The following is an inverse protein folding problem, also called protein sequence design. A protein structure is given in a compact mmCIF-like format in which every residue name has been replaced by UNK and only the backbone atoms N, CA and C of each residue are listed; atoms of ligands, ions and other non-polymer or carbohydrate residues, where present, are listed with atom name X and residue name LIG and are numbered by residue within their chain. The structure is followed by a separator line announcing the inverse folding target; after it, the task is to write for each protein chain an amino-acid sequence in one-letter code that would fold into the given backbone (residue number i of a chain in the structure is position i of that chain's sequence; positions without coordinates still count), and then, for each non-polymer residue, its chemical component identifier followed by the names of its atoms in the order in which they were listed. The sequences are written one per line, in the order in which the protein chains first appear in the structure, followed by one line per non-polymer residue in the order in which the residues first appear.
data_IF_276850220237
#
_entry.id   IF_276850220237
#
_cell.length_a   1.000
_cell.length_b   1.000
_cell.length_c   1.000
_cell.angle_alpha   90.00
_cell.angle_beta   90.00
_cell.angle_gamma   90.00
#
_symmetry.space_group_name_H-M   'P 1'
#
loop_
_entity.id
_entity.type
_entity.pdbx_description
1 polymer ?
#
# COMPACT_ATOMS: atom_id res chain seq x y z
N UNK A 1 3.04 -8.86 -19.68
CA UNK A 1 4.20 -8.07 -20.22
C UNK A 1 5.53 -9.01 -19.33
N UNK A 2 6.24 -9.30 -19.44
CA UNK A 2 7.29 -9.91 -18.76
C UNK A 2 8.82 -8.74 -19.10
N UNK A 3 8.35 -7.65 -18.82
CA UNK A 3 9.62 -6.47 -18.63
C UNK A 3 11.11 -7.22 -17.38
N UNK A 4 12.01 -8.15 -18.20
CA UNK A 4 12.56 -8.96 -17.40
C UNK A 4 13.66 -8.17 -18.08
N UNK A 5 14.21 -6.72 -17.99
CA UNK A 5 15.76 -6.84 -18.11
C UNK A 5 16.74 -6.88 -16.86
N UNK A 6 17.62 -8.47 -17.00
CA UNK A 6 18.13 -8.66 -15.96
C UNK A 6 19.46 -7.98 -14.81
N UNK A 7 19.32 -6.99 -15.65
CA UNK A 7 20.26 -5.48 -15.49
C UNK A 7 19.50 -4.97 -14.45
N UNK A 8 18.21 -4.91 -14.47
CA UNK A 8 17.55 -3.37 -13.91
C UNK A 8 16.64 -4.94 -12.45
N UNK A 9 17.24 -4.80 -11.36
CA UNK A 9 16.68 -5.54 -10.50
C UNK A 9 15.57 -4.40 -9.75
N UNK A 10 14.30 -3.96 -9.76
CA UNK A 10 13.92 -3.21 -9.35
C UNK A 10 13.99 -3.06 -7.98
N UNK A 11 14.20 -4.05 -6.86
CA UNK A 11 14.46 -4.15 -5.72
C UNK A 11 15.81 -3.17 -5.46
N UNK A 12 16.98 -3.21 -6.54
CA UNK A 12 18.35 -2.54 -6.59
C UNK A 12 18.03 -1.13 -6.69
N UNK A 13 17.08 -0.33 -7.04
CA UNK A 13 17.10 0.60 -7.64
C UNK A 13 16.30 1.57 -6.90
N UNK A 14 14.79 0.71 -6.88
CA UNK A 14 13.67 1.69 -6.50
C UNK A 14 13.36 1.27 -5.31
N UNK A 15 13.88 0.55 -4.10
CA UNK A 15 13.41 0.10 -2.71
C UNK A 15 14.34 1.55 -2.01
N UNK A 16 15.67 1.53 -2.62
CA UNK A 16 16.55 2.32 -1.72
C UNK A 16 16.27 3.92 -1.94
N UNK A 17 15.62 4.30 -3.15
CA UNK A 17 14.73 5.37 -3.24
C UNK A 17 13.63 5.77 -2.53
N UNK A 18 12.33 4.76 -2.72
CA UNK A 18 11.55 4.52 -1.76
C UNK A 18 11.88 4.70 -0.51
N UNK A 19 12.77 3.86 0.32
CA UNK A 19 13.02 4.21 1.37
C UNK A 19 13.43 5.32 1.79
N UNK A 20 14.49 6.04 1.26
CA UNK A 20 15.34 7.75 1.29
C UNK A 20 13.96 8.53 1.17
N UNK A 21 12.59 8.37 0.16
CA UNK A 21 11.95 9.04 0.32
C UNK A 21 10.89 9.11 1.33
N UNK A 22 11.29 8.01 1.90
CA UNK A 22 10.19 8.01 2.94
C UNK A 22 10.79 8.07 4.78
N UNK A 23 11.61 8.39 5.03
CA UNK A 23 12.41 9.44 5.87
C UNK A 23 11.55 10.62 6.25
N UNK A 24 10.87 11.41 5.19
CA UNK A 24 10.13 12.37 5.38
C UNK A 24 9.30 11.98 6.14
N UNK A 25 8.67 10.79 6.46
CA UNK A 25 7.65 10.55 7.11
C UNK A 25 7.74 9.58 8.29
N UNK A 26 9.30 10.29 9.02
CA UNK A 26 9.33 9.24 10.79
C UNK A 26 8.63 9.70 11.30
N UNK A 27 7.94 9.71 12.33
CA UNK A 27 7.10 10.05 13.48
C UNK A 27 6.20 10.40 12.99
N UNK A 28 5.82 10.79 11.75
CA UNK A 28 4.82 10.75 11.45
C UNK A 28 3.63 10.19 10.97
N UNK A 29 2.25 10.72 10.75
CA UNK A 29 1.14 9.50 10.45
C UNK A 29 1.10 9.46 8.94
N UNK A 30 0.70 8.57 8.38
CA UNK A 30 0.71 7.95 6.88
C UNK A 30 -0.43 7.28 6.63
N UNK A 31 -1.05 7.43 5.27
CA UNK A 31 -1.92 6.85 5.16
C UNK A 31 -1.91 5.57 3.84
N UNK A 32 -1.91 4.83 3.98
CA UNK A 32 -1.49 3.45 3.04
C UNK A 32 -2.70 3.12 2.40
N UNK A 33 -3.03 2.54 0.96
CA UNK A 33 -4.15 1.96 0.34
C UNK A 33 -3.65 0.49 -0.36
N UNK A 34 -4.41 -0.66 0.34
CA UNK A 34 -4.45 -1.65 -0.51
C UNK A 34 -5.12 -1.29 -1.86
N UNK A 35 -4.68 -1.88 -3.07
CA UNK A 35 -6.10 -1.89 -3.94
C UNK A 35 -5.14 -3.28 -5.24
N UNK A 36 -6.74 -3.37 -5.96
CA UNK A 36 -6.28 -4.12 -7.04
C UNK A 36 -6.54 -3.54 -8.30
N UNK A 37 -6.31 -3.87 -9.47
CA UNK A 37 -6.63 -3.29 -11.04
C UNK A 37 -6.13 -4.52 -11.95
N UNK A 38 -7.32 -4.68 -12.68
CA UNK A 38 -7.18 -5.48 -13.66
C UNK A 38 -6.44 -4.91 -15.16
N UNK A 39 -5.42 -5.30 -15.61
CA UNK A 39 -4.71 -4.77 -17.30
C UNK A 39 -5.07 -5.95 -17.85
N UNK A 40 -5.66 -5.58 -18.85
CA UNK A 40 -5.85 -5.94 -20.19
C UNK A 40 -6.73 -7.28 -19.77
N UNK A 41 -7.15 -7.32 -19.33
CA UNK A 41 -8.43 -8.41 -18.93
C UNK A 41 -7.44 -9.91 -18.64
N UNK A 42 -6.27 -9.80 -18.68
CA UNK A 42 -5.13 -11.14 -18.10
C UNK A 42 -4.42 -10.80 -17.06
N UNK A 43 -4.15 -9.46 -16.21
CA UNK A 43 -3.25 -9.66 -15.13
C UNK A 43 -3.87 -8.60 -14.61
N UNK A 44 -3.61 -9.59 -13.05
CA UNK A 44 -4.25 -8.25 -11.72
C UNK A 44 -2.83 -7.74 -10.82
N UNK A 45 -2.72 -6.57 -11.15
CA UNK A 45 -2.10 -5.94 -10.49
C UNK A 45 -2.71 -6.05 -8.84
N UNK A 46 -1.57 -5.77 -7.62
CA UNK A 46 -1.90 -5.88 -6.50
C UNK A 46 -0.83 -5.07 -5.89
N UNK A 47 -1.43 -3.89 -5.19
CA UNK A 47 -0.29 -2.65 -4.80
C UNK A 47 -0.82 -2.20 -3.98
N UNK A 48 0.20 -1.46 -3.14
CA UNK A 48 0.04 -0.87 -1.59
C UNK A 48 0.30 0.19 -2.19
N UNK A 49 -0.08 1.82 -1.81
CA UNK A 49 0.38 2.98 -2.17
C UNK A 49 0.23 3.65 -0.79
N UNK A 50 1.45 4.67 -1.14
CA UNK A 50 1.05 5.84 0.09
C UNK A 50 0.25 7.10 -0.38
N UNK A 51 -0.89 7.56 0.38
CA UNK A 51 -0.83 8.57 -0.15
C UNK A 51 -1.01 10.07 0.21
N UNK A 52 -0.50 10.63 -0.77
CA UNK A 52 0.25 12.23 -0.25
C UNK A 52 -0.18 13.20 -1.50
N UNK A 53 -0.32 14.18 -1.40
CA UNK A 53 -0.67 15.72 -2.24
C UNK A 53 -1.55 15.25 -3.22
N UNK A 54 -2.27 14.45 -2.63
CA UNK A 54 -2.88 13.97 -3.79
C UNK A 54 -2.87 13.06 -4.81
N UNK A 55 -1.95 12.02 -4.64
CA UNK A 55 -1.50 11.70 -5.31
C UNK A 55 -1.34 9.93 -4.86
N UNK A 56 -1.30 8.64 -5.21
CA UNK A 56 -1.14 7.77 -4.80
C UNK A 56 0.25 7.36 -5.58
N UNK A 57 1.69 7.09 -4.42
CA UNK A 57 2.92 6.74 -4.94
C UNK A 57 2.83 5.06 -4.57
N UNK A 58 3.03 4.39 -5.40
CA UNK A 58 3.09 2.84 -5.28
C UNK A 58 4.44 2.40 -4.23
N UNK A 59 4.35 1.78 -3.42
CA UNK A 59 5.58 1.52 -2.21
C UNK A 59 5.55 -0.17 -2.40
N UNK A 60 4.50 -1.17 -2.71
CA UNK A 60 4.85 -2.64 -2.70
C UNK A 60 3.68 -2.61 -3.77
N UNK A 61 4.21 -3.51 -4.98
CA UNK A 61 3.40 -4.30 -6.30
C UNK A 61 3.66 -5.39 -6.19
N UNK A 62 2.68 -6.42 -6.65
CA UNK A 62 2.60 -7.87 -7.10
C UNK A 62 1.68 -7.78 -8.47
N UNK A 63 2.12 -8.72 -9.37
CA UNK A 63 1.52 -9.10 -10.81
C UNK A 63 0.85 -10.47 -10.92
N UNK A 64 -0.39 -10.82 -10.93
CA UNK A 64 -0.85 -11.88 -10.86
C UNK A 64 -1.78 -12.36 -12.17
N UNK A 65 -1.53 -13.36 -13.25
CA UNK A 65 -1.61 -14.19 -14.25
C UNK A 65 -3.13 -14.21 -14.02
N UNK A 66 -3.82 -13.53 -14.14
CA UNK A 66 -5.36 -13.91 -13.86
C UNK A 66 -6.25 -12.54 -13.93
N UNK A 67 -7.50 -12.47 -15.03
CA UNK A 67 -8.43 -11.53 -15.16
C UNK A 67 -9.81 -10.93 -14.67
N UNK A 68 -8.95 -11.34 -13.10
CA UNK A 68 -9.92 -10.90 -12.01
C UNK A 68 -9.09 -9.54 -10.94
N UNK A 69 -10.57 -8.86 -10.13
CA UNK A 69 -9.61 -7.89 -9.44
C UNK A 69 -9.58 -8.60 -7.56
N UNK A 70 -10.52 -9.94 -7.96
CA UNK A 70 -10.48 -10.67 -6.81
C UNK A 70 -9.19 -11.42 -6.51
N UNK A 71 -8.48 -11.09 -5.42
CA UNK A 71 -7.83 -11.94 -4.82
C UNK A 71 -7.61 -12.60 -3.62
N UNK A 72 -6.68 -13.65 -2.89
CA UNK A 72 -7.19 -14.21 -1.71
C UNK A 72 -6.01 -13.60 -1.16
N UNK A 73 -6.04 -13.49 0.43
CA UNK A 73 -5.04 -13.12 1.20
C UNK A 73 -3.83 -13.18 1.36
N UNK A 74 -3.73 -15.05 0.77
CA UNK A 74 -2.19 -14.82 0.23
C UNK A 74 -1.31 -14.37 -0.87
N UNK A 75 -2.27 -13.50 -1.53
CA UNK A 75 -1.53 -13.48 -2.90
C UNK A 75 -1.07 -11.61 -2.58
N UNK A 76 -1.64 -11.12 -1.77
CA UNK A 76 -1.49 -9.67 -1.23
C UNK A 76 -1.03 -9.57 0.08
N UNK A 77 -0.42 -10.34 0.71
CA UNK A 77 0.10 -10.59 2.05
C UNK A 77 1.29 -10.37 1.67
N UNK A 78 2.32 -10.65 0.93
CA UNK A 78 4.00 -10.76 0.73
C UNK A 78 3.98 -9.56 0.33
N UNK A 79 3.30 -8.05 -0.36
CA UNK A 79 3.04 -7.19 -1.23
C UNK A 79 2.94 -6.22 0.90
N UNK A 80 2.18 -6.54 1.32
CA UNK A 80 1.84 -5.91 2.56
C UNK A 80 3.39 -6.19 3.48
N UNK A 81 3.83 -7.28 3.32
CA UNK A 81 5.08 -7.60 4.62
C UNK A 81 6.00 -6.54 3.69
N UNK A 82 6.04 -6.60 2.58
CA UNK A 82 7.37 -5.92 1.73
C UNK A 82 7.39 -4.40 2.15
N UNK A 83 5.89 -3.79 1.61
CA UNK A 83 5.81 -2.28 1.84
C UNK A 83 6.03 -2.55 3.60
N UNK A 84 5.51 -3.20 4.52
CA UNK A 84 5.99 -2.40 5.81
C UNK A 84 7.30 -2.61 6.52
N UNK A 85 8.20 -3.80 5.77
CA UNK A 85 9.89 -3.02 6.06
C UNK A 85 10.29 -2.21 5.52
N UNK A 86 9.74 -1.62 4.25
CA UNK A 86 10.35 0.03 3.74
C UNK A 86 9.97 1.14 4.72
N UNK A 87 8.93 0.21 5.71
CA UNK A 87 8.62 2.25 6.48
C UNK A 87 9.64 2.44 7.72
N UNK A 88 9.13 3.99 7.60
CA UNK A 88 10.83 4.73 8.45
C UNK A 88 10.15 4.18 10.15
N UNK A 89 10.91 4.33 11.00
CA UNK A 89 10.49 3.83 12.31
C UNK A 89 9.14 5.19 13.01
N UNK A 90 8.52 4.79 13.84
CA UNK A 90 7.56 6.01 14.39
C UNK A 90 6.58 5.97 14.30
N UNK A 91 6.39 5.66 12.63
CA UNK A 91 5.45 6.46 11.81
C UNK A 91 4.10 5.61 12.11
N UNK A 92 3.03 6.32 12.69
CA UNK A 92 1.46 6.24 12.30
C UNK A 92 0.88 5.34 11.39
N UNK A 93 0.66 4.46 11.29
CA UNK A 93 -0.04 3.48 9.46
C UNK A 93 -1.33 3.36 9.79
N UNK A 94 -2.03 4.39 8.66
CA UNK A 94 -3.35 4.11 8.58
C UNK A 94 -3.48 3.21 7.44
N UNK A 95 -4.09 2.22 7.07
CA UNK A 95 -3.73 1.02 6.17
C UNK A 95 -5.62 1.32 5.32
N UNK A 96 -5.85 1.91 4.05
CA UNK A 96 -7.53 1.71 3.78
C UNK A 96 -7.23 0.47 2.56
N UNK A 97 -8.45 -0.33 2.89
CA UNK A 97 -8.54 -1.23 1.69
C UNK A 97 -10.28 -1.49 1.51
N UNK A 98 -10.64 -1.81 0.57
CA UNK A 98 -12.16 -2.19 -0.02
C UNK A 98 -12.46 -3.28 1.02
N UNK A 99 -13.98 -3.61 0.94
CA UNK A 99 -14.31 -4.64 1.12
C UNK A 99 -14.15 -6.29 0.74
N UNK A 100 -13.75 -5.96 0.06
CA UNK A 100 -12.67 -7.23 -1.43
C UNK A 100 -11.68 -7.92 -0.56
N UNK A 101 -11.41 -7.13 0.07
CA UNK A 101 -10.03 -8.02 1.22
C UNK A 101 -10.47 -7.96 3.00
N UNK A 102 -11.85 -8.14 2.85
CA UNK A 102 -12.49 -8.27 3.90
C UNK A 102 -12.23 -9.77 4.47
N UNK A 103 -10.95 -10.63 4.58
CA UNK A 103 -10.93 -11.78 4.61
C UNK A 103 -10.42 -12.41 6.18
N UNK A 104 -10.96 -13.04 6.85
CA UNK A 104 -10.56 -12.85 8.52
C UNK A 104 -9.09 -13.22 8.73
N UNK A 105 -8.61 -13.64 7.42
CA UNK A 105 -6.77 -13.88 7.88
C UNK A 105 -6.26 -12.32 7.87
N UNK A 106 -6.95 -11.49 6.98
CA UNK A 106 -6.56 -10.07 6.87
C UNK A 106 -6.54 -9.55 8.19
N UNK A 107 -7.94 -9.51 8.55
CA UNK A 107 -8.04 -8.97 9.94
C UNK A 107 -7.35 -9.34 11.31
N UNK A 108 -6.63 -10.45 11.17
CA UNK A 108 -6.12 -11.33 12.71
C UNK A 108 -4.37 -10.60 12.03
N UNK A 109 -3.89 -10.67 10.64
CA UNK A 109 -2.32 -10.28 10.46
C UNK A 109 -2.84 -8.87 11.03
N UNK A 110 -3.30 -7.90 10.47
CA UNK A 110 -3.83 -6.39 11.15
C UNK A 110 -3.74 -6.31 12.70
N UNK A 111 -4.58 -7.02 13.48
CA UNK A 111 -3.83 -7.19 14.42
C UNK A 111 -2.49 -7.91 15.30
N UNK A 112 -2.04 -8.83 15.01
CA UNK A 112 -0.95 -8.92 15.22
C UNK A 112 0.41 -8.12 14.87
N UNK A 113 0.45 -7.71 13.84
CA UNK A 113 1.17 -6.11 13.11
C UNK A 113 1.07 -4.98 13.80
N UNK A 114 -0.19 -5.18 14.67
CA UNK A 114 -0.53 -3.60 14.98
C UNK A 114 0.70 -3.28 16.37
N UNK A 115 1.24 -4.73 16.91
CA UNK A 115 2.32 -4.33 18.18
C UNK A 115 3.64 -4.76 17.74
N UNK A 116 3.87 -5.23 16.34
CA UNK A 116 5.39 -5.50 16.37
C UNK A 116 6.34 -4.44 16.02
N UNK A 117 5.95 -3.42 15.49
CA UNK A 117 6.75 -2.19 15.60
C UNK A 117 7.11 -1.28 16.57
N UNK A 118 8.28 -0.98 17.46
CA UNK A 118 8.24 -0.09 18.06
C UNK A 118 8.04 0.88 18.49
N UNK A 119 6.34 0.91 18.48
CA UNK A 119 6.25 2.46 19.38
C UNK A 119 5.23 2.87 17.96
N UNK A 120 5.30 2.09 16.72
CA UNK A 120 4.52 3.39 15.85
C UNK A 120 2.95 2.27 15.90
N UNK A 121 1.94 3.15 16.52
CA UNK A 121 0.48 2.71 16.48
C UNK A 121 -0.46 2.47 14.75
N UNK A 122 -0.34 1.37 14.38
CA UNK A 122 -0.57 0.90 13.83
C UNK A 122 -2.45 0.53 13.82
N UNK A 123 -2.74 1.77 13.16
CA UNK A 123 -4.50 1.82 13.52
C UNK A 123 -5.05 1.14 11.97
N UNK A 124 -5.77 0.14 11.64
CA UNK A 124 -6.51 -0.13 10.78
C UNK A 124 -7.37 0.38 10.70
N UNK A 125 -7.84 0.82 9.66
CA UNK A 125 -8.86 1.71 9.35
C UNK A 125 -9.74 1.11 7.95
N UNK A 126 -10.99 -0.16 7.90
CA UNK A 126 -11.47 -0.05 6.37
C UNK A 126 -12.17 0.94 5.80
N UNK A 127 -11.78 1.52 5.03
CA UNK A 127 -12.71 2.31 3.97
C UNK A 127 -12.43 2.08 2.94
N UNK A 128 -13.60 2.10 1.67
CA UNK A 128 -13.80 2.09 0.71
C UNK A 128 -13.28 3.08 0.00
N UNK A 129 -12.32 2.34 -0.95
CA UNK A 129 -11.55 3.55 -2.37
C UNK A 129 -12.17 4.71 -2.66
N UNK A 130 -13.72 4.68 -2.87
CA UNK A 130 -14.95 5.76 -3.52
C UNK A 130 -14.01 6.75 -2.33
N UNK A 131 -14.59 6.82 -1.08
CA UNK A 131 -14.40 7.70 0.17
C UNK A 131 -13.18 8.21 0.36
N UNK A 132 -12.07 7.82 -0.13
CA UNK A 132 -10.80 7.88 -0.23
C UNK A 132 -10.40 8.67 -1.44
N UNK A 133 -10.97 8.27 -2.38
CA UNK A 133 -10.87 9.15 -3.60
C UNK A 133 -11.27 10.76 -3.49
N UNK A 134 -12.48 10.56 -2.86
CA UNK A 134 -13.41 11.51 -2.05
C UNK A 134 -12.54 12.84 -0.99
N UNK A 135 -12.03 12.39 -0.55
CA UNK A 135 -11.25 12.63 0.91
C UNK A 135 -9.97 13.38 0.09
N UNK A 136 -9.21 12.68 -0.83
CA UNK A 136 -8.32 13.12 -1.67
C UNK A 136 -8.77 14.36 -2.48
N UNK A 137 -9.62 14.34 -3.07
CA UNK A 137 -10.17 15.40 -3.95
C UNK A 137 -10.36 16.78 -2.74
N UNK A 138 -10.88 16.42 -1.83
CA UNK A 138 -11.14 17.31 -0.44
C UNK A 138 -9.64 17.98 -0.18
N UNK A 139 -9.13 16.95 0.07
CA UNK A 139 -7.91 17.69 0.89
C UNK A 139 -6.77 18.61 -0.21
N UNK A 140 -6.88 18.59 -1.76
CA UNK A 140 -6.24 19.38 -2.88
C UNK A 140 -7.19 20.88 -2.44
N UNK A 141 -8.13 21.09 -1.65
CA UNK A 141 -8.63 22.47 -1.65
C UNK A 141 -8.29 23.03 -0.26
N UNK A 142 -7.97 22.32 0.42
CA UNK A 142 -6.59 22.87 1.71
C UNK A 142 -5.42 23.34 1.79
N UNK A 143 -5.27 23.26 0.16
CA UNK A 143 -3.62 23.51 -0.20
C UNK A 143 -3.21 25.03 -0.70
N UNK A 144 -4.57 25.69 -1.05
CA UNK A 144 -4.83 26.85 -2.02
C UNK A 144 -5.61 28.23 -0.95
N UNK A 145 -4.44 28.31 0.51
CA UNK A 145 -5.04 29.41 1.23
C UNK A 145 -3.75 29.49 1.93
#
# INVERSE_FOLDING_TARGET
MTGSNPKINVETFYYPLVEQFLKAWEGIGMTLVLDTSVLWDKYCLIEVCLIWGGRSIPLGQSVLKHGSATVGYEDYRPVLETTLRMLPPGCQVRLLADRGFEHGAFIRWLRDHRYLKNGSNYRPELSSLKSLFSLLKTQKSFLHH
#
